data_IF_169222047404
#
_entry.id   IF_169222047404
#
_cell.length_a   1.000
_cell.length_b   1.000
_cell.length_c   1.000
_cell.angle_alpha   90.00
_cell.angle_beta   90.00
_cell.angle_gamma   90.00
#
_symmetry.space_group_name_H-M   'P 1'
#
loop_
_entity.id
_entity.type
_entity.pdbx_description
1 polymer ?
#
# COMPACT_ATOMS: atom_id res chain seq x y z
N UNK A 1 -16.92 -42.70 -19.40
CA UNK A 1 -16.40 -41.88 -19.64
C UNK A 1 -16.94 -40.63 -18.03
N UNK A 2 -15.96 -40.82 -16.75
CA UNK A 2 -16.13 -40.26 -15.80
C UNK A 2 -15.45 -39.58 -15.69
N UNK A 3 -15.29 -38.33 -16.24
CA UNK A 3 -14.05 -37.05 -16.50
C UNK A 3 -15.15 -36.07 -16.19
N UNK A 4 -15.50 -35.66 -14.66
CA UNK A 4 -17.14 -34.33 -13.89
C UNK A 4 -16.94 -33.74 -13.30
N UNK A 5 -16.35 -34.71 -12.12
CA UNK A 5 -16.63 -33.78 -10.76
C UNK A 5 -15.07 -33.30 -10.52
N UNK A 6 -13.70 -33.91 -10.86
CA UNK A 6 -12.94 -32.92 -9.72
C UNK A 6 -12.29 -31.99 -10.45
N UNK A 7 -12.57 -31.52 -11.54
CA UNK A 7 -12.47 -30.42 -12.43
C UNK A 7 -13.43 -29.13 -12.25
N UNK A 8 -14.37 -29.40 -11.90
CA UNK A 8 -15.79 -28.63 -11.58
C UNK A 8 -15.34 -28.09 -10.04
N UNK A 9 -15.23 -28.97 -9.05
CA UNK A 9 -15.25 -28.76 -7.62
C UNK A 9 -13.76 -27.58 -7.80
N UNK A 10 -12.29 -28.05 -8.03
CA UNK A 10 -11.54 -27.07 -8.26
C UNK A 10 -11.66 -26.15 -8.79
N UNK A 11 -12.48 -25.67 -9.88
CA UNK A 11 -12.94 -24.21 -10.63
C UNK A 11 -14.07 -23.32 -9.56
N UNK A 12 -14.38 -24.31 -8.31
CA UNK A 12 -15.94 -23.47 -7.95
C UNK A 12 -14.60 -23.31 -6.52
N UNK A 13 -13.70 -23.84 -6.04
CA UNK A 13 -12.94 -23.67 -5.33
C UNK A 13 -11.95 -22.35 -5.78
N UNK A 14 -11.90 -22.02 -6.74
CA UNK A 14 -10.69 -20.81 -7.26
C UNK A 14 -11.41 -20.16 -7.71
N UNK A 15 -13.00 -19.82 -7.61
CA UNK A 15 -13.46 -18.86 -7.49
C UNK A 15 -13.95 -18.06 -6.58
N UNK A 16 -13.72 -18.59 -5.02
CA UNK A 16 -14.15 -17.62 -3.69
C UNK A 16 -12.97 -17.50 -3.28
N UNK A 17 -12.39 -16.31 -3.67
CA UNK A 17 -11.08 -16.19 -3.06
C UNK A 17 -11.37 -15.13 -2.05
N UNK A 18 -11.51 -15.93 -0.70
CA UNK A 18 -11.69 -14.77 0.65
C UNK A 18 -10.23 -13.59 1.19
N UNK A 19 -9.58 -13.66 -0.43
CA UNK A 19 -8.27 -12.76 -0.05
C UNK A 19 -8.41 -11.82 -0.23
N UNK A 20 -8.76 -10.60 -0.16
CA UNK A 20 -9.21 -9.41 -0.64
C UNK A 20 -8.41 -8.65 1.27
N UNK A 21 -7.54 -7.12 0.29
CA UNK A 21 -7.12 -6.26 1.45
C UNK A 21 -6.14 -5.26 0.55
N UNK A 22 -5.98 -4.18 1.07
CA UNK A 22 -5.48 -3.17 0.77
C UNK A 22 -4.91 -2.24 1.65
N UNK A 23 -3.43 -1.05 1.25
CA UNK A 23 -3.40 -0.67 2.27
C UNK A 23 -4.26 0.91 1.92
N UNK A 24 -4.81 0.82 2.85
CA UNK A 24 -5.33 2.38 3.17
C UNK A 24 -4.75 3.48 3.38
N UNK A 25 -3.47 3.52 3.54
CA UNK A 25 -2.96 4.69 3.87
C UNK A 25 -1.60 4.41 4.07
N UNK A 26 -0.72 5.70 3.76
CA UNK A 26 0.44 5.40 4.48
C UNK A 26 0.93 7.06 5.73
N UNK A 27 1.28 6.79 6.68
CA UNK A 27 1.55 7.60 7.81
C UNK A 27 2.91 8.28 7.94
N UNK A 28 3.17 9.32 7.93
CA UNK A 28 4.55 9.66 7.29
C UNK A 28 4.82 10.57 8.76
N UNK A 29 6.41 10.07 9.17
CA UNK A 29 6.31 10.74 10.21
C UNK A 29 7.19 12.24 10.86
N UNK A 30 6.28 12.84 9.11
CA UNK A 30 6.38 14.11 9.16
C UNK A 30 4.97 14.74 10.09
N UNK A 31 3.88 13.57 10.34
CA UNK A 31 2.53 13.56 10.42
C UNK A 31 1.97 13.84 9.19
N UNK A 32 2.23 13.88 8.01
CA UNK A 32 1.32 13.82 6.75
C UNK A 32 0.86 12.32 6.22
N UNK A 33 -0.24 12.27 5.93
CA UNK A 33 -0.65 11.02 5.61
C UNK A 33 -1.89 11.21 4.22
N UNK A 34 -1.39 10.23 3.92
CA UNK A 34 -1.94 10.10 2.43
C UNK A 34 -2.50 8.97 2.39
N UNK A 35 -3.84 8.56 1.76
CA UNK A 35 -4.47 7.57 1.11
C UNK A 35 -3.61 6.49 -0.12
N UNK A 36 -3.73 5.29 -0.37
CA UNK A 36 -3.46 4.29 -1.15
C UNK A 36 -3.93 4.95 -2.43
N UNK A 37 -2.95 4.47 -3.43
CA UNK A 37 -2.33 5.04 -4.62
C UNK A 37 -3.89 4.33 -5.34
N UNK A 38 -4.31 3.07 -5.14
CA UNK A 38 -5.42 2.33 -5.37
C UNK A 38 -6.96 2.32 -5.45
N UNK A 39 -6.96 3.34 -3.77
CA UNK A 39 -8.07 3.81 -3.27
C UNK A 39 -9.09 4.33 -4.05
N UNK A 40 -10.54 3.59 -3.92
CA UNK A 40 -12.05 4.34 -4.53
C UNK A 40 -12.66 5.03 -3.50
N UNK A 41 -12.68 6.52 -3.59
CA UNK A 41 -13.69 6.76 -2.11
C UNK A 41 -15.11 5.99 -2.56
N UNK A 42 -15.83 6.06 -1.45
CA UNK A 42 -17.18 5.33 -1.35
C UNK A 42 -17.29 3.77 -0.91
N UNK A 43 -15.93 3.23 -1.30
CA UNK A 43 -15.82 1.76 -1.38
C UNK A 43 -15.93 1.32 0.20
N UNK A 44 -17.00 0.84 0.65
CA UNK A 44 -17.26 -0.10 1.64
C UNK A 44 -15.96 -0.80 2.42
N UNK A 45 -15.63 -0.22 3.84
CA UNK A 45 -14.69 -1.10 4.63
C UNK A 45 -14.99 -1.75 5.81
N UNK A 46 -16.37 -2.49 6.25
CA UNK A 46 -17.22 -2.81 6.94
C UNK A 46 -17.74 -4.36 6.51
N UNK A 47 -17.98 -4.19 5.44
CA UNK A 47 -18.32 -5.54 4.46
C UNK A 47 -17.15 -6.55 3.96
N UNK A 48 -17.33 -7.58 4.45
CA UNK A 48 -16.30 -9.16 3.76
C UNK A 48 -16.16 -9.24 2.32
N UNK A 49 -17.44 -9.45 1.89
CA UNK A 49 -18.22 -9.88 0.76
C UNK A 49 -18.39 -8.93 -0.56
N UNK A 50 -17.56 -10.12 -1.23
CA UNK A 50 -17.38 -8.97 -2.68
C UNK A 50 -18.61 -8.74 -3.21
N UNK A 51 -19.89 -8.87 -2.78
CA UNK A 51 -20.90 -8.43 -3.75
C UNK A 51 -21.39 -7.14 -2.91
N UNK A 52 -20.71 -6.54 -1.90
CA UNK A 52 -21.10 -5.14 -1.01
C UNK A 52 -19.83 -4.01 -2.37
N UNK A 53 -19.09 -4.75 -2.70
CA UNK A 53 -18.18 -3.78 -3.57
C UNK A 53 -17.47 -3.48 -2.65
N UNK A 54 -16.50 -3.81 -1.40
CA UNK A 54 -15.53 -3.70 -0.58
C UNK A 54 -13.93 -4.46 -1.31
N UNK A 55 -14.21 -5.05 -2.16
CA UNK A 55 -13.11 -5.59 -2.80
C UNK A 55 -12.63 -4.69 -3.80
N UNK A 56 -13.43 -3.78 -4.26
CA UNK A 56 -13.53 -2.45 -5.42
C UNK A 56 -11.94 -1.71 -6.07
N UNK A 57 -11.19 -1.74 -4.85
CA UNK A 57 -10.24 -0.52 -5.03
C UNK A 57 -8.72 -1.99 -4.31
N UNK A 58 -9.30 -3.00 -4.15
CA UNK A 58 -7.92 -4.21 -3.19
C UNK A 58 -7.43 -4.52 -5.38
N UNK A 59 -6.10 -3.90 -4.87
CA UNK A 59 -4.86 -4.59 -5.84
C UNK A 59 -4.82 -6.01 -6.12
N UNK A 60 -5.13 -6.50 -7.30
CA UNK A 60 -4.39 -7.30 -8.38
C UNK A 60 -3.18 -7.72 -8.96
N UNK A 61 -2.24 -8.01 -7.74
CA UNK A 61 -0.63 -7.84 -8.06
C UNK A 61 0.18 -9.49 -8.49
N UNK A 62 -0.57 -9.70 -9.69
CA UNK A 62 0.38 -11.19 -10.18
C UNK A 62 1.22 -10.45 -10.73
N UNK A 63 2.45 -11.49 -10.85
CA UNK A 63 3.56 -11.09 -11.67
C UNK A 63 3.41 -11.42 -13.10
N UNK A 64 2.99 -12.38 -14.01
CA UNK A 64 2.62 -12.42 -14.83
C UNK A 64 1.84 -11.30 -15.39
N UNK A 65 1.14 -10.64 -14.66
CA UNK A 65 0.55 -9.40 -15.55
C UNK A 65 1.05 -7.67 -15.46
N UNK A 66 2.19 -7.94 -14.55
CA UNK A 66 2.61 -6.53 -14.33
C UNK A 66 3.04 -5.81 -15.41
N UNK A 67 3.09 -4.58 -15.90
CA UNK A 67 3.64 -4.24 -16.88
C UNK A 67 3.13 -4.68 -18.16
N UNK A 68 1.95 -4.77 -17.98
CA UNK A 68 0.99 -5.35 -19.14
C UNK A 68 0.60 -4.31 -19.38
N UNK A 69 -0.58 -4.18 -20.07
CA UNK A 69 -1.50 -3.49 -20.97
C UNK A 69 -2.87 -4.06 -19.62
N UNK A 70 -3.15 -4.63 -19.44
CA UNK A 70 -4.36 -5.49 -17.85
C UNK A 70 -3.62 -4.30 -16.65
N UNK A 71 -2.16 -4.12 -16.25
CA UNK A 71 -2.18 -4.48 -15.07
C UNK A 71 -0.47 -3.49 -14.89
N UNK A 72 -0.89 -2.05 -14.68
CA UNK A 72 0.86 -1.60 -14.07
C UNK A 72 1.40 -2.31 -13.23
N UNK A 73 2.75 -1.56 -13.19
CA UNK A 73 3.65 -1.88 -12.19
C UNK A 73 3.61 -2.00 -10.59
N UNK A 74 1.84 -1.14 -10.26
CA UNK A 74 1.47 -1.98 -8.96
C UNK A 74 0.18 -2.49 -9.02
N UNK A 75 -0.11 -3.48 -10.12
CA UNK A 75 -1.37 -4.09 -10.32
C UNK A 75 -2.51 -3.35 -11.15
N UNK A 76 -3.79 -3.97 -10.92
CA UNK A 76 -4.99 -3.24 -11.21
C UNK A 76 -6.03 -3.68 -10.32
N UNK A 77 -6.68 -2.80 -10.21
CA UNK A 77 -7.79 -2.90 -9.53
C UNK A 77 -9.44 -3.89 -10.19
N UNK A 78 -10.38 -4.23 -9.09
CA UNK A 78 -11.67 -4.79 -10.30
C UNK A 78 -12.27 -3.13 -10.64
N UNK A 79 -12.40 -2.38 -9.92
CA UNK A 79 -13.50 -1.02 -9.93
C UNK A 79 -12.41 0.35 -10.92
N UNK A 80 -11.04 0.15 -11.26
CA UNK A 80 -10.72 1.48 -11.54
C UNK A 80 -9.53 0.95 -12.88
N UNK A 81 -9.51 -0.81 -13.07
CA UNK A 81 -8.29 -0.82 -14.10
C UNK A 81 -6.99 -1.67 -13.33
N UNK A 82 -5.85 -0.69 -14.26
CA UNK A 82 -4.73 -0.49 -14.26
C UNK A 82 -4.29 0.57 -12.96
N UNK A 83 -3.69 0.25 -12.00
CA UNK A 83 -3.40 1.41 -10.94
C UNK A 83 -2.46 2.63 -11.49
N UNK A 84 -2.90 3.39 -11.27
CA UNK A 84 -2.31 4.88 -11.95
C UNK A 84 -1.72 5.95 -10.84
N UNK A 85 -0.34 5.64 -10.50
CA UNK A 85 0.44 6.52 -9.14
C UNK A 85 0.09 7.54 -9.54
N UNK A 86 0.50 8.17 -10.84
CA UNK A 86 0.43 9.45 -11.67
C UNK A 86 -0.68 10.71 -11.45
N UNK A 87 -1.76 9.96 -11.93
CA UNK A 87 -3.42 10.41 -11.68
C UNK A 87 -3.41 10.49 -10.03
N UNK A 88 -3.49 9.31 -9.29
CA UNK A 88 -3.47 9.84 -7.81
C UNK A 88 -2.51 10.90 -7.29
N UNK A 89 -1.28 10.92 -8.06
CA UNK A 89 -0.33 11.69 -7.13
C UNK A 89 -0.75 12.96 -7.67
N UNK A 90 -1.18 13.48 -8.97
CA UNK A 90 -1.75 14.27 -9.50
C UNK A 90 -2.80 15.58 -8.32
N UNK A 91 -3.57 14.16 -7.75
CA UNK A 91 -4.46 14.94 -7.22
C UNK A 91 -4.29 15.25 -6.12
N UNK A 92 -2.75 14.42 -5.42
CA UNK A 92 -2.24 14.95 -3.70
C UNK A 92 -1.25 16.17 -4.29
N UNK A 93 -1.35 16.53 -5.11
CA UNK A 93 -0.83 17.95 -5.50
C UNK A 93 -1.12 19.11 -6.41
N UNK A 94 -2.99 18.84 -6.58
CA UNK A 94 -3.57 19.75 -6.92
C UNK A 94 -3.48 20.72 -5.84
N UNK A 95 -3.09 21.79 -5.09
CA UNK A 95 -2.98 22.92 -4.78
C UNK A 95 -4.33 23.48 -4.34
N UNK A 96 -4.68 23.74 -6.17
CA UNK A 96 -5.66 24.50 -6.87
C UNK A 96 -6.90 24.13 -6.20
N UNK A 97 -7.23 23.23 -6.61
CA UNK A 97 -8.70 22.02 -6.02
C UNK A 97 -8.74 22.24 -4.21
N UNK A 98 -7.11 22.19 -3.99
CA UNK A 98 -7.34 21.39 -2.00
C UNK A 98 -7.98 22.74 -1.61
N UNK A 99 -8.60 23.73 -1.96
CA UNK A 99 -9.24 25.13 -0.98
C UNK A 99 -10.66 24.93 -1.60
N UNK A 100 -11.03 23.97 -2.56
CA UNK A 100 -12.81 24.12 -2.77
C UNK A 100 -13.62 24.14 -1.29
N UNK A 101 -14.78 24.39 -1.17
CA UNK A 101 -15.71 23.97 -0.52
C UNK A 101 -15.99 22.51 -0.25
N UNK A 102 -16.00 21.85 -1.51
CA UNK A 102 -16.29 20.59 -1.32
C UNK A 102 -15.08 19.50 -1.37
N UNK A 103 -14.01 19.85 -1.03
CA UNK A 103 -12.78 19.22 -0.58
C UNK A 103 -12.65 19.58 0.65
N UNK A 104 -12.80 20.89 1.28
CA UNK A 104 -12.85 21.22 2.56
C UNK A 104 -13.78 20.23 3.57
N UNK A 105 -15.10 20.14 2.90
CA UNK A 105 -16.03 18.99 3.75
C UNK A 105 -16.08 17.32 3.16
N UNK A 106 -14.77 17.03 2.41
CA UNK A 106 -14.44 15.70 2.56
C UNK A 106 -13.71 15.02 3.38
N UNK A 107 -12.79 16.52 3.80
CA UNK A 107 -11.79 16.02 5.10
C UNK A 107 -12.52 16.41 6.63
N UNK A 108 -13.26 17.17 6.66
CA UNK A 108 -14.39 17.36 7.98
C UNK A 108 -15.01 15.54 8.07
N UNK A 109 -15.50 15.37 6.64
CA UNK A 109 -16.10 13.61 6.73
C UNK A 109 -15.09 12.74 7.23
N UNK A 110 -13.53 13.07 6.06
CA UNK A 110 -12.64 12.22 6.15
C UNK A 110 -12.27 11.80 7.97
N UNK A 111 -11.88 13.01 8.47
CA UNK A 111 -11.52 13.48 10.09
C UNK A 111 -12.56 12.49 10.75
N UNK A 112 -13.83 12.70 10.74
CA UNK A 112 -14.95 11.98 11.66
C UNK A 112 -15.00 10.48 11.58
N UNK A 113 -14.47 9.99 10.38
CA UNK A 113 -14.84 8.76 9.61
C UNK A 113 -12.99 8.01 10.68
N UNK A 114 -11.74 8.69 10.25
CA UNK A 114 -10.72 8.09 11.22
C UNK A 114 -10.72 8.15 12.52
N UNK A 115 -11.31 8.89 13.14
CA UNK A 115 -11.56 9.35 14.35
C UNK A 115 -12.47 7.79 14.89
N UNK A 116 -13.91 7.94 14.50
CA UNK A 116 -14.39 6.47 14.42
C UNK A 116 -13.88 5.09 14.58
N UNK A 117 -12.94 5.05 13.12
CA UNK A 117 -12.43 4.35 12.95
C UNK A 117 -11.33 3.57 13.82
N UNK A 118 -10.48 4.44 14.54
CA UNK A 118 -9.09 4.33 15.17
C UNK A 118 -9.41 4.70 16.17
N UNK A 119 -10.75 4.56 16.97
CA UNK A 119 -11.26 5.10 18.31
C UNK A 119 -10.11 4.30 19.06
N UNK A 120 -9.64 2.57 19.14
CA UNK A 120 -8.92 2.20 19.63
C UNK A 120 -7.60 1.81 19.20
N UNK A 121 -6.96 3.17 19.95
CA UNK A 121 -5.85 3.44 19.75
C UNK A 121 -4.80 2.59 20.70
N UNK A 122 -5.13 1.64 21.58
CA UNK A 122 -4.61 0.87 21.95
C UNK A 122 -4.06 -0.15 21.60
N UNK A 123 -5.09 -0.69 20.70
CA UNK A 123 -5.03 -2.13 20.37
C UNK A 123 -3.87 -1.85 19.03
N UNK A 124 -4.09 -0.45 18.18
CA UNK A 124 -3.33 -0.32 17.05
C UNK A 124 -1.69 0.32 17.87
N UNK A 125 -1.67 0.49 19.18
CA UNK A 125 0.10 0.74 19.22
C UNK A 125 0.51 -0.32 20.04
N UNK A 126 0.00 -1.63 20.11
CA UNK A 126 0.12 -2.99 20.61
C UNK A 126 0.33 -3.77 19.11
N UNK A 127 -0.10 -2.86 18.06
CA UNK A 127 0.99 -3.61 16.62
C UNK A 127 -0.77 -4.69 16.45
N UNK A 128 -1.74 -4.48 16.79
CA UNK A 128 -2.93 -5.87 16.78
C UNK A 128 -4.17 -4.73 15.94
N UNK A 129 -4.58 -5.64 15.24
CA UNK A 129 -5.79 -5.65 14.41
C UNK A 129 -6.78 -5.04 14.96
N UNK A 130 -7.40 -4.12 14.48
CA UNK A 130 -8.68 -3.52 14.89
C UNK A 130 -9.83 -3.74 13.86
N UNK A 131 -10.96 -3.92 14.62
CA UNK A 131 -12.56 -4.48 13.91
C UNK A 131 -12.93 -2.93 13.46
N UNK A 132 -13.09 -2.99 12.13
CA UNK A 132 -13.63 -1.70 11.31
C UNK A 132 -14.80 -1.43 11.57
N UNK A 133 -15.68 -0.39 12.33
CA UNK A 133 -16.77 0.03 12.61
C UNK A 133 -18.28 -0.39 11.41
N UNK A 134 -19.14 -0.51 11.24
CA UNK A 134 -20.19 -0.30 10.87
C UNK A 134 -20.34 1.03 9.99
N UNK A 135 -20.77 1.09 8.53
CA UNK A 135 -21.07 1.81 8.09
C UNK A 135 -19.77 2.59 7.39
N UNK A 136 -18.35 2.54 7.89
CA UNK A 136 -17.41 2.85 7.49
C UNK A 136 -17.23 2.81 5.59
N UNK A 137 -16.83 3.80 4.83
CA UNK A 137 -16.39 4.03 3.77
C UNK A 137 -15.06 4.93 3.51
N UNK A 138 -14.14 4.17 2.56
CA UNK A 138 -13.13 5.08 1.93
C UNK A 138 -13.48 6.80 1.63
N UNK A 139 -13.11 7.30 2.03
CA UNK A 139 -13.17 8.78 2.12
C UNK A 139 -11.92 9.79 1.56
N UNK A 140 -10.74 8.70 1.93
CA UNK A 140 -9.76 9.64 1.89
C UNK A 140 -9.10 10.52 0.89
N UNK A 141 -9.31 10.01 -0.75
CA UNK A 141 -8.86 10.00 -1.54
C UNK A 141 -9.41 11.94 -2.03
N UNK A 142 -10.55 12.90 -1.70
CA UNK A 142 -10.70 13.89 -2.35
C UNK A 142 -10.74 14.29 -1.39
N UNK A 143 -11.03 13.81 0.11
CA UNK A 143 -9.87 14.48 1.23
C UNK A 143 -8.26 14.91 0.88
N UNK A 144 -7.69 13.58 0.36
CA UNK A 144 -6.08 14.18 0.31
C UNK A 144 -5.88 15.48 -0.91
N UNK A 145 -6.74 15.10 -1.66
CA UNK A 145 -6.53 16.62 -3.16
C UNK A 145 -5.94 18.09 -2.44
N UNK A 146 -4.78 18.50 -3.02
CA UNK A 146 -3.88 19.58 -2.89
C UNK A 146 -3.22 18.62 -1.33
N UNK A 147 -3.19 18.08 -0.72
CA UNK A 147 -2.82 17.82 0.90
C UNK A 147 -1.15 18.26 0.56
N UNK A 148 -0.86 17.22 -1.04
CA UNK A 148 0.62 16.92 -0.56
C UNK A 148 1.50 18.17 -0.90
N UNK A 149 0.78 19.03 -1.81
CA UNK A 149 1.10 20.27 -2.21
C UNK A 149 1.36 21.27 -1.52
N UNK A 150 0.34 21.23 0.20
CA UNK A 150 0.50 22.40 1.02
C UNK A 150 1.16 21.69 2.01
N UNK A 151 1.62 20.78 2.66
CA UNK A 151 1.97 19.63 3.77
C UNK A 151 2.87 19.22 3.57
N UNK A 152 3.04 18.98 2.06
CA UNK A 152 4.31 17.99 1.49
C UNK A 152 4.18 16.59 1.73
N UNK A 153 5.01 15.70 1.45
CA UNK A 153 5.25 14.04 0.95
C UNK A 153 4.84 13.24 2.58
N UNK A 154 4.21 12.16 2.74
CA UNK A 154 4.18 11.30 3.91
C UNK A 154 5.87 11.02 3.88
N UNK A 155 7.15 11.01 5.03
CA UNK A 155 8.30 10.44 5.08
C UNK A 155 8.05 9.74 5.75
N UNK A 156 9.43 8.65 5.26
CA UNK A 156 10.00 7.40 6.18
C UNK A 156 10.04 8.15 7.32
N UNK A 157 10.52 7.68 8.43
CA UNK A 157 10.93 7.63 9.76
C UNK A 157 12.63 8.09 9.21
N UNK A 158 13.18 8.60 10.52
CA UNK A 158 14.36 8.54 10.01
C UNK A 158 15.77 7.57 10.39
N UNK A 159 15.22 5.82 10.22
CA UNK A 159 15.87 5.55 10.38
C UNK A 159 15.14 4.42 9.07
N UNK A 160 14.64 5.18 7.98
CA UNK A 160 13.97 4.41 7.18
C UNK A 160 12.87 3.76 6.98
N UNK A 161 12.44 3.71 7.78
CA UNK A 161 11.29 2.62 8.51
C UNK A 161 9.98 3.80 7.28
N UNK A 162 8.82 2.79 6.63
CA UNK A 162 7.57 3.49 6.32
C UNK A 162 6.62 2.93 7.61
N UNK A 163 5.19 3.70 7.77
CA UNK A 163 4.03 3.46 8.61
C UNK A 163 2.90 3.37 7.70
N UNK A 164 2.24 2.38 7.62
CA UNK A 164 1.13 2.54 6.82
C UNK A 164 -0.41 1.29 7.56
N UNK A 165 -1.25 1.22 7.25
CA UNK A 165 -2.37 0.80 7.80
C UNK A 165 -2.98 -0.09 6.18
N UNK A 166 -2.99 -1.50 6.92
CA UNK A 166 -3.49 -2.41 5.40
C UNK A 166 -4.42 -2.81 6.19
N UNK A 167 -5.68 -2.94 5.46
CA UNK A 167 -7.12 -2.83 6.09
C UNK A 167 -7.03 -4.57 5.33
N UNK A 168 -7.59 -5.60 5.98
CA UNK A 168 -8.07 -6.65 5.38
C UNK A 168 -9.74 -6.52 5.31
N UNK A 169 -10.06 -7.11 3.84
CA UNK A 169 -11.23 -7.09 3.72
C UNK A 169 -11.79 -8.77 4.15
N UNK A 170 -11.61 -9.97 3.99
CA UNK A 170 -11.79 -10.98 4.58
C UNK A 170 -10.69 -12.24 4.77
N UNK A 171 -11.06 -13.31 5.23
CA UNK A 171 -9.94 -14.52 5.66
C UNK A 171 -8.99 -14.26 5.68
N UNK A 172 -8.68 -14.65 4.33
CA UNK A 172 -6.98 -14.88 3.97
C UNK A 172 -6.91 -13.86 3.65
N UNK A 173 -6.97 -12.36 3.41
CA UNK A 173 -6.53 -10.96 2.86
C UNK A 173 -5.36 -10.84 4.00
N UNK A 174 -4.97 -11.14 4.76
CA UNK A 174 -4.77 -10.13 5.80
C UNK A 174 -2.74 -10.38 6.10
N UNK A 175 -2.32 -11.33 5.79
CA UNK A 175 -0.81 -11.95 5.63
C UNK A 175 -0.77 -13.43 5.50
N UNK A 176 0.80 -13.32 6.05
CA UNK A 176 1.82 -12.44 6.12
C UNK A 176 2.15 -11.53 4.38
N UNK A 177 2.40 -10.39 4.92
CA UNK A 177 2.24 -9.69 3.31
C UNK A 177 3.86 -9.37 3.14
N UNK A 178 4.12 -9.55 1.87
CA UNK A 178 5.40 -9.39 0.97
C UNK A 178 5.27 -7.30 0.85
N UNK A 179 6.38 -7.33 0.70
CA UNK A 179 6.22 -5.54 0.50
C UNK A 179 7.57 -5.30 -0.64
N UNK A 180 7.46 -4.58 -1.77
CA UNK A 180 8.53 -4.50 -2.68
C UNK A 180 8.63 -2.75 -2.50
N UNK A 181 9.73 -1.86 -2.62
CA UNK A 181 9.77 -1.22 -3.12
C UNK A 181 10.63 -0.39 -4.23
N UNK A 182 10.17 0.44 -4.99
CA UNK A 182 10.68 1.22 -6.16
C UNK A 182 11.22 2.86 -5.72
N UNK A 183 12.42 3.22 -5.77
CA UNK A 183 12.67 4.44 -5.99
C UNK A 183 12.71 5.29 -7.33
N UNK A 184 13.02 4.77 -8.21
CA UNK A 184 13.10 5.58 -9.23
C UNK A 184 12.01 5.52 -10.30
N UNK A 185 11.50 4.78 -10.75
CA UNK A 185 10.77 4.48 -11.60
C UNK A 185 8.89 5.56 -11.54
N UNK A 186 8.22 5.61 -9.93
CA UNK A 186 7.40 5.69 -9.53
C UNK A 186 6.32 5.04 -9.66
N UNK A 187 6.34 4.02 -9.92
CA UNK A 187 5.57 2.58 -10.09
C UNK A 187 5.26 2.13 -11.32
N UNK A 188 5.97 2.71 -12.67
CA UNK A 188 5.65 2.28 -13.40
C UNK A 188 6.73 1.18 -14.07
N UNK A 189 7.74 0.78 -13.74
CA UNK A 189 8.53 -0.08 -14.06
C UNK A 189 8.76 -1.72 -13.60
N UNK A 190 7.94 -2.90 -13.19
CA UNK A 190 7.95 -3.50 -12.19
C UNK A 190 9.40 -4.45 -12.21
N UNK A 191 10.12 -3.88 -12.77
CA UNK A 191 11.51 -4.38 -12.53
C UNK A 191 12.43 -3.24 -11.59
N UNK A 192 11.92 -2.10 -11.28
CA UNK A 192 12.58 -0.75 -10.64
C UNK A 192 12.28 -1.41 -8.92
N UNK A 193 11.19 -1.93 -8.92
CA UNK A 193 10.89 -2.46 -7.63
C UNK A 193 12.11 -3.50 -6.81
N UNK A 194 12.19 -3.52 -5.56
CA UNK A 194 13.34 -4.28 -4.88
C UNK A 194 12.44 -4.66 -3.66
N UNK A 195 12.68 -5.92 -3.29
CA UNK A 195 12.15 -6.15 -2.29
C UNK A 195 12.52 -5.50 -0.75
N UNK A 196 11.29 -5.74 0.02
CA UNK A 196 12.11 -4.40 1.35
C UNK A 196 10.91 -5.67 2.34
N UNK A 197 11.95 -5.40 3.60
CA UNK A 197 11.63 -6.37 4.78
C UNK A 197 10.43 -5.89 5.65
N UNK A 198 9.13 -6.21 5.74
CA UNK A 198 8.22 -6.07 6.39
C UNK A 198 8.24 -6.35 8.27
N UNK A 199 8.81 -5.44 8.76
CA UNK A 199 9.09 -5.50 10.44
C UNK A 199 8.11 -5.51 11.04
N UNK A 200 6.78 -5.06 10.49
CA UNK A 200 5.81 -5.17 11.22
C UNK A 200 4.49 -5.57 10.31
N UNK A 201 3.87 -6.88 10.64
CA UNK A 201 3.45 -7.26 9.50
C UNK A 201 2.19 -7.54 9.45
N UNK A 202 1.45 -8.03 8.79
CA UNK A 202 0.01 -8.65 9.18
C UNK A 202 -0.03 -10.23 9.43
N UNK A 203 -0.81 -10.63 10.37
CA UNK A 203 -0.45 -11.49 10.90
C UNK A 203 -1.38 -13.19 9.90
N UNK A 204 -0.49 -14.28 9.41
CA UNK A 204 -1.44 -15.00 8.66
C UNK A 204 -2.45 -15.86 9.47
N UNK A 205 -3.08 -16.63 8.16
CA UNK A 205 -3.81 -17.54 8.64
C UNK A 205 -3.47 -18.79 9.12
N UNK A 206 -4.43 -18.89 10.28
CA UNK A 206 -4.07 -19.52 11.66
C UNK A 206 -3.22 -19.48 12.63
N UNK A 207 -3.21 -18.21 12.75
CA UNK A 207 -2.25 -18.11 14.20
C UNK A 207 -3.01 -16.83 14.53
N UNK A 208 -3.58 -16.88 16.05
CA UNK A 208 -3.90 -16.23 17.01
C UNK A 208 -5.54 -16.55 16.81
N UNK A 209 -6.37 -17.01 16.00
CA UNK A 209 -7.73 -17.70 16.22
C UNK A 209 -8.61 -16.35 15.34
N UNK A 210 -8.01 -16.19 13.89
CA UNK A 210 -8.68 -15.23 13.17
C UNK A 210 -9.33 -16.03 12.40
N UNK A 211 -10.64 -16.70 12.53
CA UNK A 211 -11.08 -17.82 12.07
C UNK A 211 -12.98 -17.13 11.85
N UNK A 212 -13.16 -15.73 11.19
CA UNK A 212 -14.23 -15.72 10.53
C UNK A 212 -14.27 -14.54 9.45
N UNK A 213 -14.47 -13.76 8.58
CA UNK A 213 -14.86 -12.84 7.54
C UNK A 213 -14.82 -11.27 8.37
N UNK A 214 -13.60 -11.30 8.84
CA UNK A 214 -12.97 -10.25 9.24
C UNK A 214 -12.38 -8.86 9.01
N UNK A 215 -12.84 -7.93 8.86
CA UNK A 215 -12.59 -6.32 8.10
C UNK A 215 -12.02 -6.13 9.60
N UNK A 216 -10.88 -5.73 9.41
CA UNK A 216 -9.76 -5.07 10.31
C UNK A 216 -9.02 -4.59 9.68
N UNK A 217 -8.47 -3.21 10.31
CA UNK A 217 -7.35 -2.34 10.49
C UNK A 217 -5.88 -3.15 10.78
N UNK A 218 -5.08 -3.13 10.11
CA UNK A 218 -3.54 -3.59 10.83
C UNK A 218 -2.42 -2.56 10.45
N UNK A 219 -1.95 -2.43 11.41
CA UNK A 219 -0.76 -1.53 11.09
C UNK A 219 0.49 -2.27 10.68
N UNK A 220 1.21 -1.58 9.57
CA UNK A 220 2.30 -2.29 9.23
C UNK A 220 3.20 -1.87 8.71
N UNK A 221 4.35 -2.43 9.19
CA UNK A 221 5.72 -1.55 9.02
C UNK A 221 6.72 -2.11 7.45
N UNK A 222 7.28 -1.19 7.02
CA UNK A 222 8.51 -1.70 6.03
C UNK A 222 9.36 -1.09 6.14
N UNK A 223 11.01 -1.81 6.52
CA UNK A 223 12.16 -1.37 6.09
C UNK A 223 12.60 -0.64 4.76
N UNK A 224 12.76 0.20 4.27
CA UNK A 224 13.43 0.86 3.08
C UNK A 224 15.13 -0.49 2.65
N UNK A 225 14.93 -0.66 1.85
CA UNK A 225 16.28 -1.60 1.12
C UNK A 225 17.22 -0.33 1.39
N UNK A 226 18.75 -0.83 2.34
CA UNK A 226 19.92 -0.30 2.06
C UNK A 226 20.21 -0.04 0.65
N UNK A 227 20.61 1.42 0.45
CA UNK A 227 21.12 2.44 -0.12
C UNK A 227 20.20 2.74 -1.13
N UNK A 228 19.07 2.28 -1.15
CA UNK A 228 17.82 3.27 -1.96
C UNK A 228 17.56 4.54 -1.28
N UNK A 229 17.47 5.37 -2.53
CA UNK A 229 17.10 6.43 -2.50
C UNK A 229 15.85 6.85 -3.43
N UNK A 230 15.52 7.62 -3.15
CA UNK A 230 14.29 8.67 -3.43
C UNK A 230 14.50 9.50 -4.35
N UNK A 231 14.08 8.84 -6.19
CA UNK A 231 14.41 9.78 -6.98
C UNK A 231 13.27 10.10 -8.17
N UNK A 232 12.35 9.20 -7.89
CA UNK A 232 11.56 8.96 -8.80
C UNK A 232 10.31 10.80 -8.76
N UNK A 233 10.11 10.95 -9.91
CA UNK A 233 8.92 11.99 -10.11
C UNK A 233 7.80 11.43 -10.44
N UNK A 234 6.21 11.99 -9.87
CA UNK A 234 5.09 11.59 -9.89
C UNK A 234 4.11 12.19 -9.47
N UNK A 235 3.37 12.49 -10.66
CA UNK A 235 2.61 13.59 -10.40
C UNK A 235 1.87 14.35 -10.00
N UNK A 236 3.52 15.03 -10.46
CA UNK A 236 4.13 16.80 -9.56
C UNK A 236 4.73 16.68 -8.77
N UNK A 237 5.20 15.18 -7.49
CA UNK A 237 6.05 15.47 -6.77
C UNK A 237 7.33 14.79 -6.99
N UNK A 238 8.33 15.66 -6.39
CA UNK A 238 9.65 14.57 -6.38
C UNK A 238 10.81 14.01 -5.52
N UNK A 239 11.26 13.50 -5.53
CA UNK A 239 11.76 12.46 -4.75
C UNK A 239 11.35 11.36 -4.08
N UNK A 240 10.35 10.90 -4.94
CA UNK A 240 9.33 9.49 -4.66
C UNK A 240 9.78 8.32 -4.47
N UNK A 241 9.28 7.68 -3.55
CA UNK A 241 9.30 6.26 -3.66
C UNK A 241 7.73 5.75 -4.09
N UNK A 242 7.77 4.33 -4.25
CA UNK A 242 6.28 3.91 -4.38
C UNK A 242 6.42 2.29 -3.53
N UNK A 243 5.73 2.01 -2.53
CA UNK A 243 6.25 0.72 -1.91
C UNK A 243 4.75 -0.39 -2.79
N UNK A 244 4.73 -1.09 -2.50
CA UNK A 244 3.71 -1.88 -3.19
C UNK A 244 3.77 -3.21 -2.14
N UNK A 245 2.76 -3.50 -1.44
CA UNK A 245 2.31 -4.82 -0.37
C UNK A 245 1.67 -5.54 -1.05
N UNK A 246 1.31 -7.09 -1.07
CA UNK A 246 0.96 -7.67 -1.66
C UNK A 246 0.86 -9.29 -0.61
N UNK A 247 -0.15 -10.30 -0.30
CA UNK A 247 -0.77 -11.42 -0.09
C UNK A 247 0.10 -12.20 -0.44
N UNK A 248 -0.14 -13.66 -0.32
CA UNK A 248 0.32 -15.30 -0.68
C UNK A 248 -0.93 -15.59 -1.60
N UNK A 249 -2.17 -14.73 -1.89
CA UNK A 249 -3.33 -15.34 -2.54
C UNK A 249 -3.37 -16.04 -4.12
N UNK A 250 -2.87 -17.17 -4.08
CA UNK A 250 -3.24 -18.17 -5.32
C UNK A 250 -3.80 -17.85 -6.57
N UNK A 251 -5.46 -17.20 -6.11
CA UNK A 251 -6.08 -16.29 -7.56
C UNK A 251 -5.45 -15.00 -7.71
N UNK A 252 -4.61 -14.24 -6.96
CA UNK A 252 -4.18 -13.39 -7.06
C UNK A 252 -3.43 -12.56 -6.08
N UNK A 253 -2.73 -12.21 -5.57
CA UNK A 253 -1.79 -11.54 -4.65
C UNK A 253 -2.38 -10.37 -4.67
N UNK A 254 -3.34 -10.20 -3.44
CA UNK A 254 -4.10 -8.43 -3.38
C UNK A 254 -3.07 -8.17 -2.21
N UNK A 255 -3.01 -6.87 -2.11
CA UNK A 255 -2.92 -5.57 -1.84
C UNK A 255 -3.19 -4.37 -2.46
N UNK A 256 -1.91 -3.45 -2.41
CA UNK A 256 -2.03 -1.63 -2.47
C UNK A 256 -0.66 -1.55 -2.92
N UNK A 257 -0.35 -0.06 -2.97
CA UNK A 257 0.36 0.48 -3.15
C UNK A 257 0.30 2.11 -2.95
N UNK A 258 1.66 2.59 -2.06
CA UNK A 258 1.31 3.86 -1.55
C UNK A 258 2.87 4.81 -1.90
N UNK A 259 2.46 6.02 -2.03
CA UNK A 259 3.52 6.65 -2.03
C UNK A 259 4.49 7.65 -1.20
N UNK A 260 5.60 8.23 -1.14
CA UNK A 260 6.11 8.35 -0.09
C UNK A 260 7.48 9.34 -0.41
N UNK A 261 8.06 10.01 0.75
CA UNK A 261 9.61 10.63 0.59
C UNK A 261 10.55 10.47 1.87
N UNK A 262 11.89 10.31 1.09
CA UNK A 262 12.53 10.03 2.38
C UNK A 262 13.07 10.95 3.29
N UNK A 263 13.36 10.94 4.75
CA UNK A 263 13.50 11.86 5.67
C UNK A 263 14.95 11.97 5.40
N UNK A 264 15.49 13.35 6.07
CA UNK A 264 16.35 14.06 5.26
C UNK A 264 17.45 13.05 5.68
N UNK A 265 17.44 12.46 7.13
CA UNK A 265 18.21 11.84 7.60
C UNK A 265 18.16 10.14 6.89
N UNK A 266 17.04 9.11 6.45
CA UNK A 266 17.12 8.49 6.13
C UNK A 266 17.46 8.42 4.58
N UNK A 267 17.98 9.25 3.84
CA UNK A 267 18.51 9.48 2.71
C UNK A 267 19.77 9.89 2.51
N UNK A 268 20.73 10.73 3.79
CA UNK A 268 21.98 10.91 4.26
C UNK A 268 22.54 9.41 4.04
N UNK A 269 21.27 8.61 5.33
CA UNK A 269 22.68 7.28 5.38
C UNK A 269 21.89 6.16 4.25
N UNK A 270 21.29 6.32 3.24
CA UNK A 270 21.28 5.28 1.88
C UNK A 270 22.87 5.68 1.35
N UNK A 271 22.76 7.18 1.13
CA UNK A 271 23.78 7.63 0.22
C UNK A 271 25.28 7.08 0.99
N UNK A 272 25.45 7.05 2.15
CA UNK A 272 26.62 6.94 2.48
C UNK A 272 27.20 5.65 2.62
N UNK A 273 25.96 4.42 2.74
CA UNK A 273 25.87 3.03 2.03
C UNK A 273 26.70 2.93 0.50
N UNK A 274 26.21 3.58 0.19
CA UNK A 274 26.49 3.42 -1.25
C UNK A 274 27.41 3.81 -2.40
N UNK A 275 27.78 4.95 -1.05
CA UNK A 275 29.48 5.64 -1.29
C UNK A 275 30.40 4.66 -0.36
N UNK A 276 30.15 3.83 0.73
CA UNK A 276 30.81 2.57 1.73
C UNK A 276 31.14 1.56 0.71
N UNK A 277 29.79 1.22 -0.54
CA UNK A 277 29.71 0.07 -1.14
C UNK A 277 30.50 0.47 -2.27
N UNK A 278 30.85 1.81 -2.86
CA UNK A 278 31.50 1.83 -3.84
C UNK A 278 32.97 1.54 -3.49
N UNK A 279 33.62 1.82 -2.23
CA UNK A 279 35.19 2.59 -2.08
C UNK A 279 35.25 0.72 -1.83
N UNK A 280 34.95 -0.15 -0.90
CA UNK A 280 34.39 -1.40 -0.81
C UNK A 280 34.75 -2.33 -2.41
N UNK A 281 34.14 -2.18 -3.28
CA UNK A 281 34.05 -2.57 -4.43
C UNK A 281 35.43 -2.22 -5.20
N UNK A 282 36.03 -1.34 -4.71
CA UNK A 282 36.68 -0.29 -5.91
C UNK A 282 38.51 -1.13 -5.03
N UNK A 283 38.45 -1.17 -3.76
CA UNK A 283 39.51 -2.07 -2.80
C UNK A 283 39.42 -3.53 -3.19
N UNK A 284 38.23 -4.07 -2.99
CA UNK A 284 38.50 -5.25 -4.04
C UNK A 284 39.02 -5.82 -5.45
N UNK A 285 39.12 -4.81 -6.60
CA UNK A 285 39.26 -4.84 -7.58
C UNK A 285 40.83 -4.10 -7.56
N UNK A 286 41.58 -3.80 -6.82
CA UNK A 286 43.08 -2.96 -6.95
C UNK A 286 43.43 -3.91 -5.52
N UNK A 287 43.14 -5.26 -5.50
CA UNK A 287 44.12 -6.03 -4.58
C UNK A 287 43.67 -7.61 -5.51
N UNK A 288 42.85 -7.69 -6.39
CA UNK A 288 42.81 -8.65 -7.63
C UNK A 288 43.66 -8.36 -8.96
N UNK A 289 44.33 -6.85 -8.98
CA UNK A 289 45.13 -6.21 -10.19
C UNK A 289 46.59 -6.67 -9.77
#
# INVERSE_FOLDING_TARGET
MKYGSALLLAAFAATNVFAHGVIDGVQGANGVNLPGLSLIDDTPRDCASPRCGSEADTSIIRDRELGTAKASALGRTQGGGPVDAAAMMATFMNGAAGNTTATKAAREIHEANLARRYANIAARQAGKGTKTPKGTVETGVKAATGMAAQQGMPTTADDGTISMTFHQVNQDGAGPLKADIDGTSGGTDPSAFKTAEVTQNVPGIGIGGLSGASTMDFPVKVQMPAGMTCDANVGGASNVCVARLRNAALAGPFGGSVAFTQSTAARKRAVEFNLKKRSERRSARDFKA
#
